data_IF_468727387209
#
_entry.id   IF_468727387209
#
_cell.length_a   1.000
_cell.length_b   1.000
_cell.length_c   1.000
_cell.angle_alpha   90.00
_cell.angle_beta   90.00
_cell.angle_gamma   90.00
#
_symmetry.space_group_name_H-M   'P 1'
#
loop_
_entity.id
_entity.type
_entity.pdbx_description
1 polymer ?
#
# COMPACT_ATOMS: atom_id res chain seq x y z
N UNK A 1 -1.52 7.94 15.26
CA UNK A 1 -0.29 7.49 14.30
C UNK A 1 -0.72 7.28 13.03
N UNK A 2 0.26 7.45 12.28
CA UNK A 2 -0.45 7.11 10.99
C UNK A 2 0.80 5.97 10.47
N UNK A 3 0.10 5.13 9.35
CA UNK A 3 0.85 3.76 9.00
C UNK A 3 0.72 4.05 7.62
N UNK A 4 1.71 3.35 6.75
CA UNK A 4 1.72 3.40 5.53
C UNK A 4 1.75 1.86 4.89
N UNK A 5 0.93 1.16 3.61
CA UNK A 5 0.89 0.23 3.43
C UNK A 5 1.47 0.70 1.56
N UNK A 6 1.98 0.06 1.30
CA UNK A 6 3.25 0.66 0.13
C UNK A 6 3.20 -0.61 -0.55
N UNK A 7 2.68 -0.81 -2.25
CA UNK A 7 3.39 -1.81 -3.04
C UNK A 7 3.40 -0.85 -4.32
N UNK A 8 4.75 -1.68 -4.90
CA UNK A 8 5.46 -1.43 -5.63
C UNK A 8 5.70 -2.35 -6.91
N UNK A 9 5.05 -2.33 -8.43
CA UNK A 9 5.10 -3.57 -8.91
C UNK A 9 4.79 -3.44 -10.60
N UNK A 10 5.12 -4.27 -11.21
CA UNK A 10 4.99 -3.64 -13.29
C UNK A 10 3.51 -3.92 -13.06
N UNK A 11 3.18 -2.83 -14.19
CA UNK A 11 2.28 -2.42 -14.67
C UNK A 11 1.54 -3.88 -15.65
N UNK A 12 -0.06 -4.04 -15.68
CA UNK A 12 -0.30 -5.31 -17.05
C UNK A 12 -0.66 -4.35 -18.26
N UNK A 13 0.24 -3.38 -18.13
CA UNK A 13 0.38 -2.61 -19.45
C UNK A 13 -0.51 -1.34 -19.25
N UNK A 14 -1.98 -1.48 -19.31
CA UNK A 14 -3.14 -0.17 -19.61
C UNK A 14 -3.48 -0.11 -17.86
N UNK A 15 -3.61 1.30 -17.82
CA UNK A 15 -4.35 1.70 -15.94
C UNK A 15 -5.39 1.39 -16.08
N UNK A 16 -6.76 1.10 -17.19
CA UNK A 16 -7.83 0.42 -16.80
C UNK A 16 -7.90 -0.73 -16.54
N UNK A 17 -7.19 -1.73 -16.75
CA UNK A 17 -6.84 -3.09 -16.44
C UNK A 17 -6.50 -3.11 -14.82
N UNK A 18 -5.27 -2.20 -14.57
CA UNK A 18 -4.82 -1.77 -12.96
C UNK A 18 -6.04 -1.56 -12.51
N UNK A 19 -7.08 -0.48 -12.76
CA UNK A 19 -7.91 -0.05 -12.07
C UNK A 19 -8.84 -0.86 -11.85
N UNK A 20 -9.30 -2.33 -12.05
CA UNK A 20 -10.03 -3.32 -12.48
C UNK A 20 -9.19 -4.07 -10.78
N UNK A 21 -7.72 -4.15 -10.95
CA UNK A 21 -7.08 -4.77 -9.47
C UNK A 21 -7.19 -4.26 -8.43
N UNK A 22 -7.18 -2.59 -8.65
CA UNK A 22 -7.37 -1.79 -7.20
C UNK A 22 -8.76 -1.66 -6.89
N UNK A 23 -9.79 -2.13 -8.03
CA UNK A 23 -10.95 -2.34 -7.24
C UNK A 23 -11.59 -3.85 -6.71
N UNK A 24 -10.62 -4.57 -7.13
CA UNK A 24 -11.19 -5.94 -6.48
C UNK A 24 -10.26 -5.98 -5.06
N UNK A 25 -8.98 -5.44 -5.14
CA UNK A 25 -8.81 -5.22 -3.57
C UNK A 25 -9.61 -4.18 -2.70
N UNK A 26 -9.99 -3.61 -2.81
CA UNK A 26 -10.60 -2.19 -2.49
C UNK A 26 -12.13 -3.74 -2.04
N UNK A 27 -12.54 -4.06 -2.85
CA UNK A 27 -13.44 -5.32 -1.71
C UNK A 27 -13.13 -6.06 -1.67
N UNK A 28 -11.56 -7.04 -1.38
CA UNK A 28 -11.31 -7.80 -0.63
C UNK A 28 -10.57 -6.85 0.80
N UNK A 29 -10.33 -5.78 0.80
CA UNK A 29 -10.31 -5.13 2.37
C UNK A 29 -10.96 -4.33 3.27
N UNK A 30 -12.61 -4.32 2.49
CA UNK A 30 -13.44 -3.57 2.83
C UNK A 30 -14.12 -4.63 4.37
N UNK A 31 -14.20 -5.95 4.47
CA UNK A 31 -14.50 -6.44 5.64
C UNK A 31 -13.32 -6.61 6.79
N UNK A 32 -11.57 -6.15 6.56
CA UNK A 32 -11.44 -6.35 7.32
C UNK A 32 -11.46 -5.55 8.46
N UNK A 33 -11.80 -4.24 8.43
CA UNK A 33 -12.01 -3.18 9.31
C UNK A 33 -13.26 -2.65 9.37
N UNK A 34 -13.95 -2.05 10.07
CA UNK A 34 -15.08 -0.96 10.28
C UNK A 34 -14.78 0.03 9.24
N UNK A 35 -13.47 1.04 9.83
CA UNK A 35 -12.82 1.89 8.76
C UNK A 35 -12.18 1.81 7.56
N UNK A 36 -12.57 0.33 6.58
CA UNK A 36 -12.42 -0.20 5.31
C UNK A 36 -13.48 -0.12 4.95
N UNK A 37 -14.66 -0.69 5.26
CA UNK A 37 -15.95 -0.75 4.88
C UNK A 37 -16.26 0.17 3.54
N UNK A 38 -16.70 1.84 4.38
CA UNK A 38 -16.89 2.48 3.40
C UNK A 38 -15.97 3.18 2.50
N UNK A 39 -15.94 3.09 1.09
CA UNK A 39 -14.87 4.13 0.26
C UNK A 39 -15.75 4.85 -0.27
N UNK A 40 -15.25 6.33 -0.63
CA UNK A 40 -15.95 7.42 -1.11
C UNK A 40 -15.07 8.01 -2.28
N UNK A 41 -15.07 8.88 -3.00
CA UNK A 41 -14.25 9.84 -3.93
C UNK A 41 -13.27 10.67 -2.97
N UNK A 42 -12.11 11.43 -3.51
CA UNK A 42 -12.10 12.41 -2.57
C UNK A 42 -12.87 13.38 -3.87
N UNK A 43 -12.56 14.89 -3.20
CA UNK A 43 -12.87 15.85 -3.73
C UNK A 43 -12.17 17.11 -3.03
N UNK A 44 -12.61 18.17 -3.83
CA UNK A 44 -11.67 19.57 -3.67
C UNK A 44 -12.30 20.08 -2.23
N UNK A 45 -12.73 19.86 -1.10
CA UNK A 45 -13.14 19.97 0.02
C UNK A 45 -13.63 19.10 1.58
N UNK A 46 -13.31 18.88 2.30
CA UNK A 46 -14.42 17.75 3.68
C UNK A 46 -15.57 17.34 3.25
N UNK A 47 -16.31 18.35 2.76
CA UNK A 47 -17.86 18.46 2.62
C UNK A 47 -18.45 17.98 1.33
N UNK A 48 -17.65 17.96 0.41
CA UNK A 48 -18.28 17.57 -0.57
C UNK A 48 -17.28 15.88 -0.70
N UNK A 49 -16.39 15.53 -0.02
CA UNK A 49 -15.59 14.33 -0.23
C UNK A 49 -17.03 13.33 0.75
N UNK A 50 -17.06 14.05 2.00
CA UNK A 50 -18.53 13.08 2.89
C UNK A 50 -19.83 12.98 2.30
N UNK A 51 -20.43 13.87 1.42
CA UNK A 51 -21.19 13.98 0.77
C UNK A 51 -21.36 12.85 -0.58
N UNK A 52 -20.67 13.09 -0.97
CA UNK A 52 -20.43 12.35 -1.94
C UNK A 52 -20.53 10.96 -1.62
N UNK A 53 -21.38 10.03 -2.98
CA UNK A 53 -21.55 8.51 -2.82
C UNK A 53 -20.72 7.71 -2.54
N UNK A 54 -20.86 5.85 -2.08
CA UNK A 54 -20.09 5.50 -2.01
C UNK A 54 -19.08 5.03 -3.51
N UNK A 55 -18.11 4.83 -3.93
CA UNK A 55 -17.05 5.05 -5.42
C UNK A 55 -17.56 4.08 -5.53
N UNK A 56 -18.09 3.92 -6.88
CA UNK A 56 -18.02 2.72 -7.79
C UNK A 56 -16.96 2.42 -8.72
N UNK A 57 -16.79 1.22 -9.48
CA UNK A 57 -15.92 0.53 -9.81
C UNK A 57 -15.92 1.66 -11.43
N UNK A 58 -16.93 1.92 -11.83
CA UNK A 58 -16.93 3.24 -12.72
C UNK A 58 -16.40 4.23 -12.98
N UNK A 59 -16.58 5.02 -11.69
CA UNK A 59 -15.77 6.48 -11.53
C UNK A 59 -14.63 6.16 -10.80
N UNK A 60 -13.91 4.55 -10.47
CA UNK A 60 -12.60 4.69 -10.45
C UNK A 60 -11.61 4.56 -11.67
N UNK A 61 -12.38 4.03 -12.51
CA UNK A 61 -12.35 3.62 -14.09
C UNK A 61 -12.15 4.79 -14.78
N UNK A 62 -12.80 5.45 -14.86
CA UNK A 62 -12.95 6.96 -15.13
C UNK A 62 -12.16 7.89 -14.77
N UNK A 63 -11.75 8.14 -12.95
CA UNK A 63 -10.63 9.09 -12.64
C UNK A 63 -9.72 8.79 -12.85
N UNK A 64 -8.96 7.20 -12.95
CA UNK A 64 -7.91 7.05 -13.78
C UNK A 64 -7.62 7.45 -15.47
N UNK A 65 -8.59 7.25 -16.22
CA UNK A 65 -8.96 7.40 -17.76
C UNK A 65 -8.64 8.94 -17.04
N UNK A 66 -8.77 9.62 -17.01
CA UNK A 66 -9.13 11.25 -17.36
C UNK A 66 -7.44 11.48 -16.90
N UNK A 67 -7.25 10.93 -15.45
CA UNK A 67 -5.69 11.30 -14.58
C UNK A 67 -4.79 11.13 -16.11
N UNK A 68 -4.79 10.00 -16.84
CA UNK A 68 -4.02 9.80 -18.00
C UNK A 68 -3.52 10.64 -19.36
N UNK A 69 -5.52 11.34 -19.49
CA UNK A 69 -5.43 11.94 -20.98
C UNK A 69 -5.17 13.05 -19.97
N UNK A 70 -4.74 13.94 -18.71
CA UNK A 70 -4.29 15.24 -18.85
C UNK A 70 -3.48 15.52 -17.97
N UNK A 71 -2.33 13.85 -17.59
CA UNK A 71 -1.26 14.11 -17.56
C UNK A 71 -0.44 14.87 -18.62
N UNK A 72 0.70 15.51 -18.10
CA UNK A 72 1.57 16.04 -18.98
C UNK A 72 2.56 15.38 -19.08
N UNK A 73 2.52 14.28 -18.29
CA UNK A 73 4.46 13.10 -18.09
C UNK A 73 4.02 12.01 -18.64
N UNK A 74 4.51 11.18 -18.83
CA UNK A 74 4.58 9.56 -19.53
C UNK A 74 3.74 8.66 -18.06
N UNK A 75 4.38 9.50 -16.92
CA UNK A 75 4.33 9.10 -15.14
C UNK A 75 2.91 10.34 -15.05
N UNK A 76 2.05 9.32 -13.62
CA UNK A 76 0.86 9.90 -13.22
C UNK A 76 0.50 9.39 -12.17
N UNK A 77 -0.45 10.30 -11.02
CA UNK A 77 -0.18 9.67 -10.17
C UNK A 77 -2.07 10.40 -9.72
N UNK A 78 -3.07 9.84 -8.36
CA UNK A 78 -3.81 10.28 -8.09
C UNK A 78 -4.45 9.32 -7.21
N UNK A 79 -5.01 9.96 -6.53
CA UNK A 79 -5.30 9.52 -5.05
C UNK A 79 -7.04 9.73 -5.30
N UNK A 80 -7.72 8.45 -5.62
CA UNK A 80 -9.19 8.09 -6.23
C UNK A 80 -10.18 8.04 -5.07
N UNK A 81 -9.79 7.69 -4.12
CA UNK A 81 -10.53 7.37 -2.35
C UNK A 81 -10.07 7.53 -1.54
N UNK A 82 -10.83 7.75 -0.69
CA UNK A 82 -10.82 7.08 1.01
C UNK A 82 -11.71 6.16 1.12
N UNK A 83 -11.47 5.85 2.42
CA UNK A 83 -12.49 5.14 3.80
C UNK A 83 -12.30 5.45 5.17
N UNK A 84 -13.27 5.62 5.42
CA UNK A 84 -13.36 5.78 7.32
C UNK A 84 -14.00 7.19 6.73
N UNK A 85 -13.81 7.73 8.47
CA UNK A 85 -14.17 8.93 8.18
C UNK A 85 -13.25 10.08 8.44
N UNK A 86 -13.54 11.31 7.61
CA UNK A 86 -12.70 12.78 7.58
C UNK A 86 -11.90 13.09 8.78
N UNK A 87 -10.41 13.08 9.00
CA UNK A 87 -9.26 13.14 9.42
C UNK A 87 -8.78 12.05 10.12
N UNK A 88 -9.55 10.68 10.33
CA UNK A 88 -9.28 9.70 11.04
C UNK A 88 -9.37 8.81 9.91
N UNK A 89 -9.44 8.55 8.96
CA UNK A 89 -9.60 7.25 7.56
C UNK A 89 -8.21 7.31 7.16
N UNK A 90 -8.36 6.70 6.17
CA UNK A 90 -7.47 5.99 5.35
C UNK A 90 -7.56 6.60 3.58
N UNK A 91 -6.29 7.30 3.25
CA UNK A 91 -6.33 7.67 1.74
C UNK A 91 -5.76 6.50 0.90
N UNK A 92 -6.22 6.29 -0.56
CA UNK A 92 -5.71 5.70 -1.00
C UNK A 92 -5.21 6.34 -1.74
N UNK A 93 -4.05 6.39 -2.58
CA UNK A 93 -3.08 6.96 -3.42
C UNK A 93 -2.58 5.91 -4.83
N UNK A 94 -2.89 5.89 -6.02
CA UNK A 94 -1.92 5.28 -7.04
C UNK A 94 -1.11 6.13 -7.81
N UNK A 95 -0.11 5.43 -8.35
CA UNK A 95 0.98 6.10 -9.74
C UNK A 95 1.56 4.57 -10.36
N UNK A 96 1.20 5.30 -11.97
CA UNK A 96 1.73 4.91 -12.83
C UNK A 96 2.89 5.04 -13.74
N UNK A 97 3.63 4.20 -14.15
CA UNK A 97 4.91 4.35 -14.77
C UNK A 97 5.75 5.24 -14.13
N UNK A 98 5.91 5.07 -12.93
CA UNK A 98 6.92 5.69 -11.83
C UNK A 98 8.13 4.68 -11.29
N UNK A 99 9.64 4.92 -11.35
CA UNK A 99 10.18 5.57 -11.86
C UNK A 99 10.73 5.33 -13.69
N UNK A 100 10.07 3.88 -13.90
CA UNK A 100 10.72 3.53 -15.25
C UNK A 100 8.71 3.28 -15.69
N UNK A 101 9.04 3.34 -17.22
CA UNK A 101 7.79 2.71 -18.33
C UNK A 101 6.88 1.51 -17.99
N UNK A 102 5.82 1.39 -17.41
CA UNK A 102 5.39 -0.13 -16.70
C UNK A 102 5.46 0.11 -15.20
N UNK A 103 6.30 0.36 -14.40
CA UNK A 103 5.90 0.37 -13.19
C UNK A 103 4.63 0.72 -13.10
N UNK A 104 4.00 0.03 -11.76
CA UNK A 104 2.49 0.99 -10.73
C UNK A 104 2.86 0.58 -9.28
N UNK A 105 2.17 1.33 -8.72
CA UNK A 105 2.35 1.73 -7.20
C UNK A 105 1.03 1.82 -7.13
N UNK A 106 0.69 0.99 -5.61
CA UNK A 106 -0.52 1.42 -4.73
C UNK A 106 0.05 1.89 -3.42
N UNK A 107 -0.55 2.83 -2.70
CA UNK A 107 -0.25 3.71 -1.26
C UNK A 107 -1.45 3.45 -0.99
N UNK A 108 -2.06 2.83 0.73
CA UNK A 108 -2.89 2.97 1.77
C UNK A 108 -2.28 3.87 3.03
N UNK A 109 -2.46 5.36 2.56
CA UNK A 109 -1.82 5.98 3.93
C UNK A 109 -2.94 5.88 5.12
N UNK A 110 -2.75 5.17 6.20
CA UNK A 110 -3.17 4.46 6.93
C UNK A 110 -3.64 5.30 8.02
N UNK A 111 -4.46 5.64 8.34
CA UNK A 111 -5.50 6.71 9.53
C UNK A 111 -5.45 6.34 11.12
N UNK A 112 -5.68 7.30 11.93
CA UNK A 112 -5.64 6.48 13.22
C UNK A 112 -6.38 5.36 13.84
N UNK A 113 -7.93 4.96 13.38
CA UNK A 113 -8.40 4.15 13.68
C UNK A 113 -8.15 3.04 13.15
N UNK A 114 -7.68 2.44 11.82
CA UNK A 114 -7.19 1.09 11.52
C UNK A 114 -5.77 1.19 11.84
N UNK A 115 -4.87 2.40 12.55
CA UNK A 115 -3.72 2.56 12.51
C UNK A 115 -3.39 1.73 13.77
N UNK A 116 -4.41 2.18 14.91
CA UNK A 116 -4.05 2.06 16.43
C UNK A 116 -4.83 0.13 16.41
N UNK A 117 -5.72 -0.50 15.54
CA UNK A 117 -6.44 -1.68 15.19
C UNK A 117 -4.71 -2.60 14.42
N UNK A 118 -3.96 -1.65 13.90
CA UNK A 118 -2.81 -2.65 13.40
C UNK A 118 -1.64 -3.03 14.28
N UNK A 119 -1.81 -1.63 15.58
CA UNK A 119 -0.51 -1.79 16.39
C UNK A 119 -1.05 -2.61 17.41
N UNK A 120 -2.12 -3.35 17.28
CA UNK A 120 -2.36 -4.51 18.76
C UNK A 120 -2.87 -5.92 17.86
N UNK A 121 -2.98 -5.37 16.29
CA UNK A 121 -3.55 -6.91 15.71
C UNK A 121 -2.19 -7.50 14.71
N UNK A 122 -1.42 -8.20 14.59
CA UNK A 122 -0.54 -9.36 13.83
C UNK A 122 -1.47 -9.62 12.74
N UNK A 123 -2.62 -10.24 13.00
CA UNK A 123 -3.42 -11.14 12.08
C UNK A 123 -4.03 -10.11 11.64
N UNK A 124 -4.57 -9.26 11.53
CA UNK A 124 -4.89 -7.69 10.65
C UNK A 124 -4.02 -7.75 9.63
N UNK A 125 -2.25 -6.95 10.18
CA UNK A 125 -1.38 -6.89 9.21
C UNK A 125 -0.93 -7.73 8.44
N UNK A 126 -0.88 -9.16 8.64
CA UNK A 126 -0.59 -10.27 7.77
C UNK A 126 -2.03 -10.41 6.57
N UNK A 127 -3.21 -9.92 6.70
CA UNK A 127 -4.18 -10.33 6.53
C UNK A 127 -4.47 -9.11 5.31
N UNK A 128 -3.99 -8.13 5.53
CA UNK A 128 -3.55 -6.99 4.78
C UNK A 128 -2.95 -7.16 3.82
N UNK A 129 -1.53 -7.64 4.63
CA UNK A 129 -0.63 -7.70 3.31
C UNK A 129 -0.85 -9.02 2.31
N UNK A 130 -1.08 -9.96 3.06
CA UNK A 130 -1.47 -11.16 2.10
C UNK A 130 -2.31 -10.85 1.05
N UNK A 131 -3.50 -10.24 1.26
CA UNK A 131 -4.64 -9.70 0.43
C UNK A 131 -3.74 -8.99 -0.54
N UNK A 132 -3.33 -7.92 -0.15
CA UNK A 132 -2.43 -6.88 -1.23
C UNK A 132 -1.22 -7.63 -2.10
N UNK A 133 -0.69 -8.41 -1.72
CA UNK A 133 0.33 -9.27 -1.85
C UNK A 133 0.12 -10.35 -3.52
N UNK A 134 -0.97 -10.94 -2.62
CA UNK A 134 -2.16 -11.95 -3.87
C UNK A 134 -2.91 -11.07 -4.62
N UNK A 135 -3.56 -10.17 -4.65
CA UNK A 135 -4.12 -9.24 -5.84
C UNK A 135 -3.32 -8.72 -6.39
N UNK A 136 -2.18 -7.93 -6.09
CA UNK A 136 -1.07 -7.46 -6.57
C UNK A 136 -0.21 -8.07 -7.70
N UNK A 137 0.23 -9.08 -6.94
CA UNK A 137 1.41 -10.31 -7.29
C UNK A 137 2.77 -9.39 -7.62
N UNK A 138 3.37 -8.35 -6.77
CA UNK A 138 4.10 -7.27 -6.22
C UNK A 138 5.44 -8.02 -6.76
N UNK A 139 5.85 -7.22 -8.44
CA UNK A 139 7.40 -7.97 -9.04
C UNK A 139 8.69 -7.33 -8.48
N UNK A 140 8.13 -6.14 -7.03
CA UNK A 140 9.35 -5.29 -6.47
C UNK A 140 9.50 -5.26 -4.91
N UNK A 141 8.70 -4.83 -4.26
CA UNK A 141 8.42 -4.82 -3.20
C UNK A 141 7.89 -4.28 -2.46
N UNK A 142 7.12 -4.52 -1.04
CA UNK A 142 5.99 -4.31 -0.65
C UNK A 142 6.06 -4.06 0.52
N UNK A 143 5.65 -2.67 1.64
CA UNK A 143 5.81 -2.36 2.92
C UNK A 143 4.48 -2.16 3.70
N UNK A 144 4.57 -2.52 4.75
CA UNK A 144 3.65 -2.20 5.87
C UNK A 144 4.43 -1.45 6.90
N UNK A 145 4.41 -0.04 6.74
CA UNK A 145 5.48 0.78 7.82
C UNK A 145 4.42 2.23 8.97
N UNK A 146 5.26 2.29 10.03
CA UNK A 146 4.76 3.47 10.60
C UNK A 146 5.40 4.90 10.03
N UNK A 147 4.67 5.61 10.07
CA UNK A 147 5.32 6.83 9.36
C UNK A 147 6.55 7.29 10.54
N UNK A 148 5.86 7.71 11.84
CA UNK A 148 6.92 7.97 12.89
C UNK A 148 8.01 6.87 13.12
N UNK A 149 9.12 6.76 12.82
CA UNK A 149 10.28 5.73 12.78
C UNK A 149 11.07 6.80 12.66
N UNK A 150 12.08 6.26 13.44
CA UNK A 150 14.29 6.81 13.44
C UNK A 150 14.07 6.66 11.64
N UNK A 151 14.76 7.33 11.09
CA UNK A 151 15.06 7.58 9.68
C UNK A 151 16.61 7.38 10.57
N UNK A 152 17.28 5.97 9.39
CA UNK A 152 18.53 5.49 10.03
C UNK A 152 19.47 6.93 9.45
N UNK A 153 20.58 7.31 9.98
CA UNK A 153 21.46 8.08 10.02
C UNK A 153 22.51 7.90 8.33
N UNK A 154 22.43 6.34 7.92
CA UNK A 154 22.59 6.08 7.10
C UNK A 154 21.94 5.27 6.05
N UNK A 155 21.22 6.13 4.99
CA UNK A 155 20.16 5.69 4.33
C UNK A 155 20.52 4.08 3.52
N UNK A 156 19.54 3.43 3.83
CA UNK A 156 19.93 1.90 3.03
C UNK A 156 20.19 1.66 1.75
N UNK A 157 21.53 0.93 1.60
CA UNK A 157 21.83 1.04 -0.31
C UNK A 157 20.59 1.19 -1.32
N UNK A 158 19.02 0.73 -1.07
CA UNK A 158 18.32 0.92 -1.84
C UNK A 158 17.10 1.51 -1.26
N UNK A 159 16.48 2.81 -1.88
CA UNK A 159 15.86 3.91 -1.28
C UNK A 159 14.32 3.77 -0.97
N UNK A 160 14.25 2.54 -0.70
CA UNK A 160 12.73 2.13 0.06
C UNK A 160 12.94 2.20 1.71
N UNK A 161 11.82 2.34 2.12
CA UNK A 161 11.25 2.60 3.39
C UNK A 161 11.62 1.18 4.11
N UNK A 162 12.19 0.48 5.29
CA UNK A 162 12.09 -0.81 5.93
C UNK A 162 10.74 -0.73 6.15
N UNK A 163 10.27 -1.99 6.20
CA UNK A 163 8.55 -1.68 7.43
C UNK A 163 8.63 -3.52 8.55
N UNK A 164 7.29 -2.76 9.17
CA UNK A 164 7.49 -3.71 10.37
C UNK A 164 7.31 -5.45 9.36
N UNK A 165 6.20 -5.49 8.39
CA UNK A 165 5.79 -6.40 7.65
C UNK A 165 6.45 -5.94 5.64
N UNK A 166 7.16 -6.83 5.56
CA UNK A 166 7.88 -6.17 3.66
C UNK A 166 7.95 -7.87 2.94
N UNK A 167 7.13 -7.48 2.00
CA UNK A 167 7.01 -8.34 0.93
C UNK A 167 8.22 -8.26 -0.12
N UNK A 168 8.92 -9.26 -0.32
CA UNK A 168 9.79 -9.42 -1.42
C UNK A 168 9.85 -10.25 -2.43
N UNK A 169 9.74 -9.54 -4.01
CA UNK A 169 9.23 -11.19 -5.00
C UNK A 169 10.86 -11.86 -4.55
N UNK A 170 11.06 -13.04 -5.82
CA UNK A 170 11.67 -14.13 -5.39
C UNK A 170 13.20 -13.74 -5.97
N UNK A 171 12.96 -12.45 -6.86
CA UNK A 171 14.07 -12.99 -7.45
C UNK A 171 14.60 -11.24 -6.76
N UNK A 172 14.53 -10.46 -5.52
CA UNK A 172 14.94 -8.98 -4.93
C UNK A 172 16.24 -9.87 -4.58
N UNK A 173 17.10 -9.00 -4.70
CA UNK A 173 18.49 -8.74 -3.92
C UNK A 173 18.53 -9.14 -2.62
N UNK A 174 17.21 -8.98 -1.81
CA UNK A 174 16.86 -9.28 -0.18
C UNK A 174 16.71 -10.47 -0.15
N UNK A 175 16.16 -11.27 -0.78
CA UNK A 175 15.96 -12.77 -0.78
C UNK A 175 16.71 -13.58 0.45
N UNK A 176 18.14 -13.24 -0.02
CA UNK A 176 19.76 -13.43 1.51
C UNK A 176 19.04 -13.23 2.54
N UNK A 177 19.19 -11.90 2.98
CA UNK A 177 19.39 -11.10 4.06
C UNK A 177 18.45 -10.84 4.94
N UNK A 178 16.82 -10.84 3.99
CA UNK A 178 15.40 -11.03 4.53
C UNK A 178 15.25 -11.89 5.64
N UNK A 179 15.16 -13.42 5.45
CA UNK A 179 15.44 -14.15 6.04
C UNK A 179 15.71 -14.55 7.23
N UNK A 180 16.92 -13.83 7.32
CA UNK A 180 18.05 -14.23 8.26
C UNK A 180 17.44 -12.84 9.53
N UNK A 181 17.20 -11.74 9.00
CA UNK A 181 16.73 -10.90 10.09
C UNK A 181 15.17 -11.02 10.74
N UNK A 182 14.40 -11.87 9.70
CA UNK A 182 12.99 -11.28 9.94
C UNK A 182 12.29 -12.65 11.17
N UNK A 183 11.74 -12.40 11.77
CA UNK A 183 11.19 -13.27 12.94
C UNK A 183 10.31 -14.13 12.38
N UNK A 184 9.42 -13.90 11.65
CA UNK A 184 8.72 -14.93 10.45
C UNK A 184 8.28 -14.48 9.14
N UNK A 185 8.33 -15.42 8.37
CA UNK A 185 8.61 -15.81 7.13
C UNK A 185 6.80 -16.59 6.68
N UNK A 186 6.35 -15.64 5.80
CA UNK A 186 4.82 -16.17 4.90
C UNK A 186 5.30 -16.12 3.06
N UNK A 187 5.45 -17.59 2.69
CA UNK A 187 5.67 -17.46 0.78
C UNK A 187 4.00 -17.11 0.26
N UNK A 188 4.30 -16.14 -0.76
CA UNK A 188 2.70 -15.86 -1.72
C UNK A 188 3.56 -16.25 -3.19
N UNK A 189 2.95 -16.11 -4.05
CA UNK A 189 2.70 -16.84 -5.29
C UNK A 189 4.23 -16.48 -5.61
N UNK A 190 4.68 -15.12 -5.78
CA UNK A 190 6.01 -14.60 -6.33
C UNK A 190 6.80 -13.92 -5.36
N UNK A 191 7.06 -14.55 -4.20
CA UNK A 191 7.95 -14.10 -3.11
C UNK A 191 7.92 -14.58 -1.57
N UNK A 192 7.75 -13.65 -0.69
CA UNK A 192 7.45 -14.09 0.80
C UNK A 192 7.33 -12.85 1.11
N UNK A 193 6.22 -13.06 2.29
CA UNK A 193 5.96 -11.65 3.31
C UNK A 193 6.88 -11.76 4.60
N UNK A 194 8.01 -10.77 4.90
CA UNK A 194 8.45 -11.31 6.40
C UNK A 194 8.27 -10.24 7.37
N UNK A 195 8.59 -10.69 8.38
CA UNK A 195 7.93 -9.84 9.64
C UNK A 195 9.40 -9.98 10.26
N UNK A 196 9.44 -8.50 10.55
CA UNK A 196 10.58 -8.35 11.63
C UNK A 196 10.76 -7.85 13.08
N UNK A 197 9.78 -8.39 13.63
CA UNK A 197 9.36 -7.69 14.84
C UNK A 197 7.62 -7.62 15.49
N UNK A 198 7.60 -6.67 16.45
CA UNK A 198 6.37 -5.83 16.78
C UNK A 198 6.36 -4.26 16.02
N UNK A 199 5.26 -3.78 15.86
CA UNK A 199 5.14 -2.62 15.36
C UNK A 199 6.05 -1.44 16.17
N UNK A 200 6.56 -2.11 17.83
CA UNK A 200 7.49 -1.23 18.43
C UNK A 200 8.69 -1.58 18.12
N UNK A 201 8.87 -2.52 18.17
CA UNK A 201 10.63 -3.37 18.33
C UNK A 201 11.43 -3.53 16.69
N UNK A 202 10.54 -3.49 15.68
CA UNK A 202 10.73 -3.64 14.05
C UNK A 202 11.71 -2.71 13.94
N UNK A 203 11.88 -1.52 13.96
CA UNK A 203 12.81 -0.01 13.64
C UNK A 203 13.75 -0.93 13.72
N UNK A 204 14.39 -1.31 14.96
CA UNK A 204 15.47 -1.61 15.37
C UNK A 204 16.15 -2.21 15.10
N UNK A 205 15.77 -3.73 14.66
CA UNK A 205 16.14 -4.97 14.01
C UNK A 205 16.10 -4.22 12.50
N UNK A 206 15.53 -3.25 11.74
CA UNK A 206 16.34 -2.99 10.56
C UNK A 206 17.33 -2.32 10.52
N UNK A 207 17.64 -1.59 11.59
CA UNK A 207 19.52 -1.42 11.59
C UNK A 207 20.40 -2.29 11.57
N UNK A 208 19.92 -3.70 11.27
CA UNK A 208 20.82 -4.75 11.12
C UNK A 208 21.46 -4.69 9.31
N UNK A 209 20.22 -4.08 8.46
CA UNK A 209 20.42 -4.04 7.27
C UNK A 209 21.91 -3.86 6.59
#
# INVERSE_FOLDING_TARGET
>A
MRWDLSFKRRALGDPVSEGRRVWEWIQQVRPLHPSLDLWRPTAESPQEAEQSPPITQDYLLHYIRDAQATSRFPDFGLAPAFSGQIGQGNKLTLSFNRPASGDAGIVLMIGEELGVALDTSEDLADTLMHTTANTFTPGIIGTLTRKERPRSATPPPYRYLPGWKMFFASDSPHSQRAPQLATRAAPVANGAIFTFGTPDTYPTILNQW
#
